data_IF_311499320031
#
_entry.id   IF_311499320031
#
_cell.length_a   1.000
_cell.length_b   1.000
_cell.length_c   1.000
_cell.angle_alpha   90.00
_cell.angle_beta   90.00
_cell.angle_gamma   90.00
#
_symmetry.space_group_name_H-M   'P 1'
#
loop_
_entity.id
_entity.type
_entity.pdbx_description
1 polymer ?
#
# COMPACT_ATOMS: atom_id res chain seq x y z
N UNK A 1 -19.08 -0.95 30.98
CA UNK A 1 -18.91 -2.27 29.81
C UNK A 1 -20.10 -2.67 28.89
N UNK A 2 -21.35 -2.84 29.86
CA UNK A 2 -22.43 -2.91 28.79
C UNK A 2 -22.67 -2.19 27.86
N UNK A 3 -22.47 -0.88 27.48
CA UNK A 3 -23.01 0.09 26.90
C UNK A 3 -22.16 -0.14 25.36
N UNK A 4 -21.22 -0.56 25.31
CA UNK A 4 -20.35 -1.18 24.12
C UNK A 4 -20.65 -2.31 23.39
N UNK A 5 -21.18 -3.01 24.78
CA UNK A 5 -21.47 -4.61 23.94
C UNK A 5 -23.18 -3.85 23.07
N UNK A 6 -23.96 -3.48 24.32
CA UNK A 6 -25.37 -3.16 23.70
C UNK A 6 -25.33 -2.54 22.69
N UNK A 7 -24.58 -1.65 22.14
CA UNK A 7 -24.38 -1.02 20.51
C UNK A 7 -23.72 -1.80 19.68
N UNK A 8 -22.88 -2.27 19.85
CA UNK A 8 -22.73 -3.77 18.85
C UNK A 8 -23.58 -4.34 18.62
N UNK A 9 -24.16 -4.85 19.95
CA UNK A 9 -25.96 -5.75 19.43
C UNK A 9 -26.45 -5.50 18.32
N UNK A 10 -26.66 -3.70 18.98
CA UNK A 10 -28.28 -3.03 18.13
C UNK A 10 -27.65 -2.68 16.49
N UNK A 11 -26.02 -2.68 16.28
CA UNK A 11 -25.35 -2.47 15.12
C UNK A 11 -25.58 -4.00 14.61
N UNK A 12 -25.47 -4.97 14.98
CA UNK A 12 -25.01 -6.34 14.07
C UNK A 12 -26.92 -6.50 13.80
N UNK A 13 -27.68 -6.37 14.94
CA UNK A 13 -29.26 -6.36 14.68
C UNK A 13 -29.54 -5.28 13.07
N UNK A 14 -29.59 -4.38 13.32
CA UNK A 14 -29.37 -3.33 12.39
C UNK A 14 -28.97 -3.72 10.88
N UNK A 15 -27.63 -4.29 10.89
CA UNK A 15 -27.53 -4.52 9.86
C UNK A 15 -27.98 -6.22 8.85
N UNK A 16 -28.65 -7.03 9.92
CA UNK A 16 -29.29 -8.04 10.02
C UNK A 16 -30.66 -7.84 9.42
N UNK A 17 -31.69 -6.85 9.31
CA UNK A 17 -32.34 -6.17 8.61
C UNK A 17 -31.74 -5.79 7.54
N UNK A 18 -31.37 -5.66 6.80
CA UNK A 18 -31.02 -5.83 4.96
C UNK A 18 -30.75 -6.25 4.28
N UNK A 19 -31.30 -6.21 3.03
CA UNK A 19 -31.54 -7.43 2.09
C UNK A 19 -29.96 -8.22 1.84
N UNK A 20 -30.37 -9.34 2.07
CA UNK A 20 -29.34 -10.46 1.77
C UNK A 20 -28.09 -10.40 2.67
N UNK A 21 -28.78 -9.95 4.00
CA UNK A 21 -27.46 -9.92 5.25
C UNK A 21 -27.98 -11.48 5.48
N UNK A 22 -26.50 -12.02 6.31
CA UNK A 22 -26.38 -12.99 6.72
C UNK A 22 -25.43 -12.72 7.81
N UNK A 23 -25.45 -13.71 8.89
CA UNK A 23 -24.42 -13.46 9.83
C UNK A 23 -23.71 -15.02 9.61
N UNK A 24 -22.04 -14.70 9.83
CA UNK A 24 -21.17 -15.59 9.67
C UNK A 24 -20.74 -16.11 11.43
N UNK A 25 -19.90 -17.01 10.90
CA UNK A 25 -19.40 -17.71 12.32
C UNK A 25 -18.32 -17.19 13.26
N UNK A 26 -17.60 -16.27 12.40
CA UNK A 26 -16.26 -15.74 12.66
C UNK A 26 -17.18 -13.74 13.13
N UNK A 27 -18.09 -13.89 13.62
CA UNK A 27 -18.25 -12.32 14.24
C UNK A 27 -18.31 -11.32 12.95
N UNK A 28 -18.79 -11.74 11.57
CA UNK A 28 -18.88 -10.70 10.32
C UNK A 28 -20.31 -10.88 10.54
N UNK A 29 -21.17 -9.77 9.87
CA UNK A 29 -22.26 -9.86 8.85
C UNK A 29 -21.61 -9.40 7.32
N UNK A 30 -22.93 -10.40 6.73
CA UNK A 30 -22.46 -10.43 5.09
C UNK A 30 -23.79 -9.56 4.57
N UNK A 31 -23.13 -8.25 3.96
CA UNK A 31 -24.53 -7.61 3.20
C UNK A 31 -23.90 -7.37 1.98
N UNK A 32 -25.34 -6.55 1.21
CA UNK A 32 -24.60 -6.42 -0.04
C UNK A 32 -23.90 -5.41 0.04
N UNK A 33 -22.62 -4.94 -0.74
CA UNK A 33 -21.97 -3.78 -1.15
C UNK A 33 -22.70 -2.73 -1.89
N UNK A 34 -22.56 -1.73 -1.41
CA UNK A 34 -23.52 -0.23 -2.25
C UNK A 34 -22.64 0.19 -2.86
N UNK A 35 -21.10 -0.36 -3.07
CA UNK A 35 -19.97 0.58 -3.68
C UNK A 35 -19.75 -0.51 -5.20
N UNK A 36 -20.02 -1.52 -5.04
CA UNK A 36 -19.93 -2.12 -6.56
C UNK A 36 -21.37 -3.28 -6.89
N UNK A 37 -22.26 -2.92 -6.12
CA UNK A 37 -23.74 -3.33 -6.30
C UNK A 37 -24.14 -4.65 -6.18
N UNK A 38 -22.80 -5.93 -5.78
CA UNK A 38 -22.75 -7.04 -5.82
C UNK A 38 -23.47 -7.67 -7.36
N UNK A 39 -23.66 -8.81 -6.90
CA UNK A 39 -24.57 -9.78 -8.49
C UNK A 39 -25.65 -9.27 -8.73
N UNK A 40 -25.92 -8.79 -10.09
CA UNK A 40 -26.98 -8.18 -10.63
C UNK A 40 -27.83 -9.58 -11.17
N UNK A 41 -26.91 -10.89 -10.69
CA UNK A 41 -27.69 -12.26 -11.20
C UNK A 41 -28.60 -13.10 -9.87
N UNK A 42 -27.85 -12.82 -8.79
CA UNK A 42 -28.13 -13.37 -7.33
C UNK A 42 -28.31 -11.46 -5.96
N UNK A 43 -29.84 -11.53 -5.94
CA UNK A 43 -30.06 -10.81 -4.92
C UNK A 43 -29.59 -11.37 -3.62
N UNK A 44 -29.75 -12.50 -3.71
CA UNK A 44 -29.51 -13.02 -2.07
C UNK A 44 -27.90 -13.24 -1.70
N UNK A 45 -26.90 -13.14 -2.44
CA UNK A 45 -26.00 -12.72 -2.30
C UNK A 45 -25.37 -11.61 -1.80
N UNK A 46 -24.77 -11.24 -0.48
CA UNK A 46 -23.87 -10.37 -0.17
C UNK A 46 -22.65 -11.01 -0.23
N UNK A 47 -21.33 -9.66 -0.49
CA UNK A 47 -20.02 -9.68 -0.65
C UNK A 47 -19.37 -8.89 0.23
N UNK A 48 -19.82 -7.84 0.91
CA UNK A 48 -19.75 -7.40 2.08
C UNK A 48 -19.80 -7.68 3.46
N UNK A 49 -18.50 -7.86 3.83
CA UNK A 49 -18.28 -8.41 5.41
C UNK A 49 -18.04 -7.11 6.36
N UNK A 50 -18.70 -7.12 7.52
CA UNK A 50 -18.07 -6.01 8.46
C UNK A 50 -18.40 -6.93 9.72
N UNK A 51 -17.06 -6.60 10.18
CA UNK A 51 -16.68 -6.85 11.13
C UNK A 51 -16.89 -6.67 12.74
N UNK A 52 -17.41 -7.04 13.38
CA UNK A 52 -18.37 -6.49 15.02
C UNK A 52 -17.53 -7.65 15.88
N UNK A 53 -16.83 -7.37 16.30
CA UNK A 53 -15.72 -8.24 17.40
C UNK A 53 -16.38 -8.15 18.98
N UNK A 54 -17.30 -9.05 19.15
CA UNK A 54 -18.02 -8.93 20.45
C UNK A 54 -17.37 -9.39 21.60
N UNK A 55 -16.28 -9.94 21.62
CA UNK A 55 -14.82 -10.23 22.55
C UNK A 55 -13.75 -9.32 22.82
N UNK A 56 -13.61 -8.52 21.69
CA UNK A 56 -12.69 -7.72 21.89
C UNK A 56 -12.84 -5.75 21.55
N UNK A 57 -12.98 -4.93 22.48
CA UNK A 57 -13.14 -3.88 22.88
C UNK A 57 -12.24 -3.21 22.03
N UNK A 58 -11.13 -3.35 21.84
CA UNK A 58 -10.10 -2.98 21.18
C UNK A 58 -9.56 -2.64 19.53
N UNK A 59 -10.98 -3.63 18.85
CA UNK A 59 -10.71 -3.63 17.20
C UNK A 59 -11.75 -3.32 16.80
N UNK A 60 -11.28 -1.64 16.20
CA UNK A 60 -12.00 -0.91 15.48
C UNK A 60 -13.25 -1.83 14.62
N UNK A 61 -14.23 -1.28 14.16
CA UNK A 61 -15.45 -1.92 13.22
C UNK A 61 -14.52 -2.30 11.80
N UNK A 62 -14.53 -2.94 10.98
CA UNK A 62 -13.88 -3.41 10.50
C UNK A 62 -14.80 -3.40 8.69
N UNK A 63 -14.47 -3.31 7.94
CA UNK A 63 -15.24 -3.85 6.13
C UNK A 63 -14.47 -4.28 5.36
N UNK A 64 -14.64 -5.46 4.61
CA UNK A 64 -14.14 -5.99 3.42
C UNK A 64 -15.27 -6.38 2.30
N UNK A 65 -15.30 -6.40 1.03
CA UNK A 65 -16.24 -6.30 0.05
C UNK A 65 -14.87 -7.33 -0.33
N UNK A 66 -15.62 -8.86 -0.55
CA UNK A 66 -15.09 -9.71 -1.50
C UNK A 66 -15.17 -10.00 -2.80
N UNK A 67 -15.98 -8.51 -3.27
CA UNK A 67 -16.32 -8.85 -5.19
C UNK A 67 -15.47 -7.45 -5.79
N UNK A 68 -15.25 -6.72 -5.13
CA UNK A 68 -14.33 -5.16 -5.34
C UNK A 68 -13.62 -4.82 -4.70
N UNK A 69 -12.86 -5.83 -3.81
CA UNK A 69 -12.21 -5.68 -2.45
C UNK A 69 -11.95 -4.25 -1.84
N UNK A 70 -13.25 -3.51 -1.96
CA UNK A 70 -13.41 -2.27 -0.78
C UNK A 70 -13.25 -2.46 0.16
N UNK A 71 -12.35 -2.13 1.73
CA UNK A 71 -12.52 -2.92 2.97
C UNK A 71 -11.78 -1.24 3.53
N UNK A 72 -11.90 -1.44 4.80
CA UNK A 72 -11.36 -0.34 5.76
C UNK A 72 -11.87 -0.59 7.09
N UNK A 73 -11.83 0.84 7.79
CA UNK A 73 -12.85 1.45 9.56
C UNK A 73 -13.63 1.69 8.58
N UNK A 74 -14.63 0.65 9.62
CA UNK A 74 -16.43 0.59 9.14
C UNK A 74 -17.15 2.41 9.68
N UNK A 75 -17.03 3.20 8.85
CA UNK A 75 -17.70 4.36 9.05
C UNK A 75 -18.90 4.88 9.41
N UNK A 76 -19.56 6.01 10.14
CA UNK A 76 -20.65 6.40 9.69
C UNK A 76 -21.18 6.65 8.23
N UNK A 77 -19.90 6.92 7.61
CA UNK A 77 -20.78 6.89 5.92
C UNK A 77 -20.96 5.63 5.52
N UNK A 78 -20.49 4.48 5.56
CA UNK A 78 -20.59 3.06 5.46
C UNK A 78 -21.85 3.13 5.65
N UNK A 79 -22.36 3.65 7.30
CA UNK A 79 -23.91 3.22 7.45
C UNK A 79 -25.10 3.94 6.82
N UNK A 80 -24.23 4.77 6.24
CA UNK A 80 -25.37 5.86 5.26
C UNK A 80 -25.47 5.42 3.99
N UNK A 81 -24.45 4.78 3.21
CA UNK A 81 -24.33 3.97 2.22
C UNK A 81 -25.11 2.88 2.28
N UNK A 82 -25.41 2.33 3.33
CA UNK A 82 -26.41 0.95 4.22
C UNK A 82 -27.29 1.05 3.62
N UNK A 83 -27.79 2.70 3.68
CA UNK A 83 -28.86 3.00 4.18
C UNK A 83 -29.33 3.31 6.04
N UNK A 84 -28.63 3.05 6.35
CA UNK A 84 -29.02 2.96 7.67
C UNK A 84 -28.50 4.27 8.76
N UNK A 85 -29.93 5.07 9.13
CA UNK A 85 -30.28 6.16 9.29
C UNK A 85 -30.12 6.76 10.89
N UNK A 86 -29.91 5.97 11.43
CA UNK A 86 -29.54 5.59 12.94
C UNK A 86 -28.44 6.27 13.80
N UNK A 87 -28.90 7.79 14.33
CA UNK A 87 -28.15 9.00 15.00
C UNK A 87 -27.68 8.53 15.77
N UNK A 88 -27.72 7.33 16.83
CA UNK A 88 -26.95 6.97 17.69
C UNK A 88 -26.22 5.77 17.43
N UNK A 89 -26.43 5.29 16.76
CA UNK A 89 -24.99 4.25 16.18
C UNK A 89 -24.54 4.98 14.95
N UNK A 90 -24.69 6.00 14.05
CA UNK A 90 -23.70 6.75 13.80
C UNK A 90 -22.73 6.93 14.98
N UNK A 91 -23.30 7.84 15.68
CA UNK A 91 -22.56 8.30 16.90
C UNK A 91 -21.44 7.21 17.99
N UNK A 92 -21.81 6.52 17.62
CA UNK A 92 -21.20 5.16 18.78
C UNK A 92 -20.51 4.75 17.51
N UNK A 93 -20.23 4.40 16.16
CA UNK A 93 -19.46 3.90 15.11
C UNK A 93 -18.07 5.17 15.32
N UNK A 94 -18.53 6.13 15.32
CA UNK A 94 -17.60 7.22 14.84
C UNK A 94 -17.04 7.26 16.74
N UNK A 95 -17.23 7.18 18.27
CA UNK A 95 -16.57 7.14 19.08
C UNK A 95 -15.85 6.05 19.13
N UNK A 96 -16.84 4.69 19.25
CA UNK A 96 -15.97 3.51 19.43
C UNK A 96 -14.70 3.37 18.59
N UNK A 97 -14.75 3.70 16.88
CA UNK A 97 -13.78 3.26 16.39
C UNK A 97 -12.14 4.50 16.95
N UNK A 98 -12.83 6.24 16.98
CA UNK A 98 -11.78 6.70 17.52
C UNK A 98 -11.39 6.18 19.29
N UNK A 99 -11.82 5.23 19.86
CA UNK A 99 -11.36 5.09 21.30
C UNK A 99 -10.17 3.42 20.66
N UNK A 100 -10.95 2.84 20.31
CA UNK A 100 -10.26 1.38 19.07
C UNK A 100 -9.11 1.82 18.60
N UNK A 101 -8.64 2.70 17.74
CA UNK A 101 -7.57 3.20 17.06
C UNK A 101 -6.97 4.11 17.56
N UNK A 102 -7.20 5.11 18.76
CA UNK A 102 -6.35 5.24 19.68
C UNK A 102 -5.44 4.52 20.74
N UNK A 103 -6.54 3.37 20.86
CA UNK A 103 -5.72 2.23 22.19
C UNK A 103 -4.52 1.26 21.17
N UNK A 104 -5.43 1.18 19.55
CA UNK A 104 -4.19 0.54 18.67
C UNK A 104 -2.81 1.04 18.01
N UNK A 105 -3.32 2.54 18.01
CA UNK A 105 -2.45 3.51 17.30
C UNK A 105 -1.11 3.07 18.22
N UNK A 106 -1.51 3.10 19.29
CA UNK A 106 -0.28 2.88 20.51
C UNK A 106 0.31 1.56 20.38
N UNK A 107 -0.71 0.42 20.20
CA UNK A 107 -0.16 -0.54 19.84
C UNK A 107 0.26 -0.72 18.56
N UNK A 108 -0.21 -0.17 17.30
CA UNK A 108 0.41 -0.41 15.97
C UNK A 108 1.23 -0.28 15.48
N UNK A 109 1.41 1.43 16.08
CA UNK A 109 2.58 1.81 15.92
C UNK A 109 4.34 1.33 16.63
N UNK A 110 3.76 0.94 17.85
CA UNK A 110 5.06 -0.15 18.25
C UNK A 110 4.66 -1.07 17.88
N UNK A 111 3.82 -1.78 17.40
CA UNK A 111 4.05 -3.25 16.27
C UNK A 111 4.75 -2.93 14.95
N UNK A 112 4.45 -1.94 14.46
CA UNK A 112 5.11 -1.35 12.95
C UNK A 112 6.53 -0.86 13.36
N UNK A 113 6.78 -0.56 14.04
CA UNK A 113 7.95 0.61 14.72
C UNK A 113 8.84 -0.41 15.44
N UNK A 114 8.38 -1.78 16.56
CA UNK A 114 8.97 -2.55 16.88
C UNK A 114 9.44 -3.68 16.38
N UNK A 115 8.61 -4.23 15.27
CA UNK A 115 8.49 -5.58 14.27
C UNK A 115 10.02 -5.13 13.16
N UNK A 116 11.03 -5.92 13.89
CA UNK A 116 11.82 -6.51 13.01
C UNK A 116 12.10 -4.80 12.34
N UNK A 117 14.05 -4.82 12.96
CA UNK A 117 14.55 -3.72 11.99
C UNK A 117 15.62 -4.58 10.98
N UNK A 118 14.99 -4.85 10.13
CA UNK A 118 16.16 -5.49 8.58
C UNK A 118 16.77 -4.32 8.51
N UNK A 119 18.11 -4.34 8.17
CA UNK A 119 18.75 -3.33 7.56
C UNK A 119 19.57 -4.24 6.75
N UNK A 120 19.88 -3.34 5.53
CA UNK A 120 20.53 -3.74 4.66
C UNK A 120 22.12 -3.75 5.01
N UNK A 121 22.71 -4.47 5.00
CA UNK A 121 24.68 -4.48 4.71
C UNK A 121 25.55 -3.79 4.29
N UNK A 122 26.01 -2.79 4.88
CA UNK A 122 26.63 -1.49 4.39
C UNK A 122 27.65 -1.68 4.02
N UNK A 123 28.61 -2.94 3.64
CA UNK A 123 29.53 -3.59 3.42
C UNK A 123 28.97 -5.00 2.45
N UNK A 124 28.90 -4.92 1.12
CA UNK A 124 29.26 -6.20 1.01
C UNK A 124 30.01 -7.25 0.26
N UNK A 125 29.88 -8.58 0.51
CA UNK A 125 31.35 -9.34 0.24
C UNK A 125 31.22 -9.30 -1.72
N UNK A 126 29.89 -9.17 -2.16
CA UNK A 126 30.30 -9.85 -3.21
C UNK A 126 29.95 -8.67 -4.58
N UNK A 127 31.29 -7.79 -4.25
CA UNK A 127 31.25 -6.37 -4.87
C UNK A 127 30.62 -6.65 -6.64
N UNK A 128 31.20 -7.44 -6.99
CA UNK A 128 31.02 -7.33 -8.60
C UNK A 128 29.46 -8.03 -8.94
N UNK A 129 28.79 -8.90 -8.06
CA UNK A 129 27.54 -9.15 -8.47
C UNK A 129 26.56 -7.49 -7.74
N UNK A 130 27.33 -7.09 -7.07
CA UNK A 130 26.50 -5.94 -6.69
C UNK A 130 26.83 -4.76 -7.16
N UNK A 131 27.99 -4.22 -8.12
CA UNK A 131 27.88 -3.90 -9.70
C UNK A 131 27.25 -3.69 -10.68
N UNK A 132 27.35 -5.38 -11.21
CA UNK A 132 26.60 -5.97 -12.15
C UNK A 132 25.17 -5.06 -11.72
N UNK A 133 24.28 -5.38 -11.12
CA UNK A 133 22.97 -5.40 -10.71
C UNK A 133 22.95 -3.01 -10.27
N UNK A 134 23.86 -2.48 -10.07
CA UNK A 134 23.90 -1.19 -10.10
C UNK A 134 24.10 -0.77 -11.41
N UNK A 135 24.68 -1.84 -12.44
CA UNK A 135 24.43 -1.25 -13.82
C UNK A 135 23.73 -1.16 -14.66
N UNK A 136 23.03 -2.54 -14.29
CA UNK A 136 21.66 -2.75 -14.77
C UNK A 136 20.55 -1.80 -14.28
N UNK A 137 20.62 -1.08 -12.99
CA UNK A 137 19.83 -0.15 -12.68
C UNK A 137 20.05 1.29 -13.77
N UNK A 138 21.45 1.65 -13.29
CA UNK A 138 21.68 2.58 -14.04
C UNK A 138 21.43 2.84 -15.86
N UNK A 139 21.89 2.06 -16.36
CA UNK A 139 21.80 1.89 -17.62
C UNK A 139 20.14 1.36 -17.89
N UNK A 140 19.03 1.36 -17.12
CA UNK A 140 17.70 1.38 -17.60
C UNK A 140 16.84 2.20 -17.08
N UNK A 141 17.57 3.46 -15.89
CA UNK A 141 17.34 4.54 -16.23
C UNK A 141 17.80 5.47 -16.20
N UNK A 142 19.09 5.67 -16.75
CA UNK A 142 20.07 6.37 -17.68
C UNK A 142 20.79 7.06 -16.96
N UNK A 143 20.97 6.84 -15.68
CA UNK A 143 21.87 7.42 -14.57
C UNK A 143 22.90 6.95 -14.29
N UNK A 144 23.57 7.36 -13.26
CA UNK A 144 25.54 6.81 -12.67
C UNK A 144 25.18 6.98 -11.29
N UNK A 145 24.94 6.32 -11.05
CA UNK A 145 24.70 6.01 -9.12
C UNK A 145 25.77 4.66 -8.66
N UNK A 146 26.03 5.11 -7.46
CA UNK A 146 27.14 3.72 -7.11
C UNK A 146 26.20 2.89 -6.23
N UNK A 147 27.14 1.86 -5.51
CA UNK A 147 26.15 0.88 -4.95
C UNK A 147 25.89 1.50 -3.44
N UNK A 148 26.42 2.83 -2.44
CA UNK A 148 26.03 3.31 -1.51
C UNK A 148 24.72 3.79 -1.80
N UNK A 149 24.81 4.34 -3.08
CA UNK A 149 23.63 5.12 -3.20
C UNK A 149 22.23 4.12 -3.41
N UNK A 150 22.20 3.52 -4.08
CA UNK A 150 21.16 2.39 -3.61
C UNK A 150 21.10 1.64 -2.73
N UNK A 151 22.12 1.41 -1.54
CA UNK A 151 21.82 0.76 -0.38
C UNK A 151 21.08 1.92 0.90
N UNK A 152 21.32 3.04 0.55
CA UNK A 152 20.76 4.29 0.76
C UNK A 152 19.50 4.55 0.27
N UNK A 153 18.75 4.07 -0.70
CA UNK A 153 17.94 4.09 -0.87
C UNK A 153 16.82 2.11 -1.25
N UNK A 154 17.61 2.04 0.07
CA UNK A 154 17.15 0.25 0.94
C UNK A 154 16.84 -0.85 -0.56
N UNK A 155 17.77 -0.73 -1.57
CA UNK A 155 17.85 -1.72 -2.84
C UNK A 155 18.61 -2.73 -2.13
N UNK A 156 18.36 -4.57 -1.90
CA UNK A 156 18.92 -5.15 -1.77
C UNK A 156 19.60 -6.10 -3.16
N UNK A 157 20.94 -5.69 -2.94
CA UNK A 157 21.89 -6.21 -3.92
C UNK A 157 22.14 -7.10 -4.44
N UNK A 158 22.58 -7.86 -2.91
CA UNK A 158 23.34 -9.05 -2.24
C UNK A 158 22.08 -9.92 -1.61
N UNK A 159 20.80 -10.53 -1.93
CA UNK A 159 19.86 -11.01 -1.29
C UNK A 159 20.38 -12.40 0.03
N UNK A 160 21.45 -12.98 -0.67
CA UNK A 160 21.81 -14.03 0.13
C UNK A 160 22.47 -13.39 1.56
N UNK A 161 23.22 -12.33 1.47
CA UNK A 161 24.31 -11.48 2.69
C UNK A 161 23.12 -11.02 3.15
N UNK A 162 21.92 -10.31 2.95
CA UNK A 162 21.10 -10.15 3.36
C UNK A 162 20.48 -10.85 4.02
N UNK A 163 20.18 -12.15 3.78
CA UNK A 163 19.32 -12.92 4.73
C UNK A 163 20.51 -13.67 5.93
N UNK A 164 21.54 -13.90 5.77
CA UNK A 164 22.42 -13.72 6.63
C UNK A 164 22.67 -12.87 7.47
N UNK A 165 22.82 -11.39 7.36
CA UNK A 165 22.98 -10.34 7.98
C UNK A 165 21.95 -9.66 9.07
N UNK A 166 20.31 -10.29 8.85
CA UNK A 166 19.49 -10.08 9.64
C UNK A 166 19.08 -11.17 10.22
N UNK A 167 20.05 -12.80 9.97
CA UNK A 167 20.36 -13.79 10.79
C UNK A 167 18.36 -14.22 10.48
N UNK A 168 18.45 -14.58 9.42
CA UNK A 168 16.63 -15.13 8.70
C UNK A 168 17.22 -16.57 8.47
N UNK A 169 17.06 -17.27 9.62
CA UNK A 169 17.11 -18.78 9.82
C UNK A 169 16.44 -19.55 8.81
N UNK A 170 14.95 -19.16 9.09
CA UNK A 170 13.77 -20.02 8.35
C UNK A 170 13.69 -19.39 7.02
N UNK A 171 13.94 -19.96 5.78
CA UNK A 171 13.98 -19.50 4.42
C UNK A 171 12.36 -20.09 4.41
N UNK A 172 11.68 -19.08 3.99
CA UNK A 172 10.55 -19.36 3.75
C UNK A 172 10.25 -20.17 2.15
N UNK A 173 11.35 -20.18 1.33
CA UNK A 173 11.38 -20.78 -0.10
C UNK A 173 12.60 -21.98 -0.11
N UNK A 174 12.78 -22.68 -1.41
CA UNK A 174 13.34 -23.54 -1.29
C UNK A 174 14.98 -22.22 -1.36
N UNK A 175 16.35 -23.40 -1.35
CA UNK A 175 17.46 -22.99 -1.95
C UNK A 175 17.39 -22.50 -3.08
N UNK A 176 16.73 -23.33 -4.25
CA UNK A 176 17.44 -22.89 -5.49
C UNK A 176 16.52 -21.65 -6.18
N UNK A 177 15.40 -21.39 -5.62
CA UNK A 177 14.76 -19.95 -5.68
C UNK A 177 15.32 -18.97 -4.94
N UNK A 178 16.25 -18.98 -3.70
CA UNK A 178 16.54 -17.71 -2.82
C UNK A 178 17.97 -17.39 -3.74
N UNK A 179 18.53 -18.63 -4.23
CA UNK A 179 19.56 -18.72 -5.29
C UNK A 179 19.19 -17.65 -6.68
N UNK A 180 18.11 -18.02 -7.11
CA UNK A 180 17.61 -17.50 -7.88
C UNK A 180 17.55 -16.20 -7.92
N UNK A 181 17.04 -15.62 -7.35
CA UNK A 181 16.65 -14.22 -6.16
C UNK A 181 18.06 -13.66 -6.18
N UNK A 182 18.76 -14.62 -5.81
CA UNK A 182 20.72 -13.64 -5.60
C UNK A 182 20.82 -13.21 -6.72
N UNK A 183 20.67 -13.75 -7.83
CA UNK A 183 21.63 -13.70 -9.24
C UNK A 183 21.16 -13.26 -10.04
N UNK A 184 19.58 -13.17 -10.34
CA UNK A 184 19.05 -12.78 -11.35
C UNK A 184 17.77 -11.68 -11.16
N UNK A 185 18.00 -10.94 -9.70
CA UNK A 185 17.03 -10.06 -9.33
C UNK A 185 17.73 -8.97 -8.55
N UNK A 186 17.47 -7.96 -8.63
CA UNK A 186 17.46 -6.52 -7.98
C UNK A 186 16.72 -6.72 -6.39
N UNK A 187 16.68 -6.83 -5.66
CA UNK A 187 15.60 -6.37 -4.84
C UNK A 187 15.32 -5.35 -4.01
N UNK A 188 14.10 -4.42 -3.54
CA UNK A 188 13.36 -3.39 -2.88
C UNK A 188 12.97 -3.56 -1.30
N UNK A 189 13.26 -3.38 -0.27
CA UNK A 189 13.24 -3.50 1.36
C UNK A 189 12.19 -2.81 1.27
N UNK A 190 10.51 -3.31 1.26
CA UNK A 190 9.44 -2.57 1.55
C UNK A 190 9.28 -1.44 2.93
N UNK A 191 8.49 -0.67 2.70
CA UNK A 191 8.41 0.58 3.95
C UNK A 191 8.13 -0.01 4.99
N UNK A 192 8.04 -1.34 5.64
CA UNK A 192 7.51 -1.81 6.29
C UNK A 192 8.14 -2.79 6.90
N UNK A 193 9.46 -2.58 6.08
CA UNK A 193 10.18 -3.94 6.61
C UNK A 193 9.75 -5.48 6.28
N UNK A 194 8.83 -6.20 5.65
CA UNK A 194 8.24 -6.88 5.80
C UNK A 194 8.34 -7.77 4.47
N UNK A 195 8.69 -7.37 3.35
CA UNK A 195 9.23 -7.89 2.41
C UNK A 195 10.13 -7.44 1.73
N UNK A 196 10.88 -8.24 0.35
CA UNK A 196 11.60 -7.50 -0.51
C UNK A 196 10.51 -7.66 -1.99
N UNK A 197 10.20 -6.99 -2.21
CA UNK A 197 9.62 -6.96 -4.10
C UNK A 197 11.01 -6.93 -5.04
N UNK A 198 11.22 -7.78 -5.15
CA UNK A 198 12.11 -8.70 -6.75
C UNK A 198 12.01 -8.16 -8.21
N UNK A 199 12.92 -7.60 -8.78
CA UNK A 199 13.03 -7.43 -10.44
C UNK A 199 13.74 -8.17 -10.66
N UNK A 200 13.60 -9.18 -11.78
CA UNK A 200 14.51 -9.62 -12.84
C UNK A 200 15.36 -8.56 -13.64
N UNK A 201 16.63 -8.92 -13.98
CA UNK A 201 17.72 -8.44 -14.47
C UNK A 201 18.06 -8.50 -15.60
N UNK A 202 17.51 -9.84 -15.93
CA UNK A 202 17.79 -10.91 -17.26
C UNK A 202 16.86 -10.81 -18.46
N UNK A 203 15.59 -10.46 -17.83
CA UNK A 203 14.21 -10.14 -18.61
C UNK A 203 13.86 -11.37 -18.28
N UNK A 204 13.61 -12.39 -17.06
CA UNK A 204 13.80 -13.79 -16.60
C UNK A 204 12.32 -14.23 -16.30
N UNK A 205 11.13 -14.83 -16.47
CA UNK A 205 9.81 -15.09 -15.97
C UNK A 205 10.32 -15.56 -14.70
N UNK A 206 9.65 -15.19 -13.30
CA UNK A 206 8.63 -14.11 -13.54
C UNK A 206 9.45 -12.43 -13.51
N UNK A 207 8.80 -11.87 -14.07
CA UNK A 207 9.91 -10.52 -14.17
C UNK A 207 9.49 -9.71 -13.06
N UNK A 208 9.01 -10.52 -12.06
CA UNK A 208 8.93 -9.68 -10.63
C UNK A 208 8.48 -10.78 -9.38
N UNK A 209 9.25 -10.75 -8.32
CA UNK A 209 8.68 -11.72 -7.30
C UNK A 209 8.37 -11.24 -5.95
N UNK A 210 8.07 -11.50 -4.49
CA UNK A 210 8.01 -10.94 -3.57
C UNK A 210 8.72 -11.85 -2.56
N UNK A 211 9.22 -11.74 -1.77
CA UNK A 211 9.56 -12.47 -0.69
C UNK A 211 9.73 -11.76 0.65
N UNK A 212 8.59 -12.69 1.97
CA UNK A 212 8.20 -12.68 2.89
C UNK A 212 9.05 -12.91 3.53
N UNK A 213 9.52 -12.09 4.55
CA UNK A 213 10.51 -12.45 5.56
C UNK A 213 10.44 -13.30 6.96
N UNK A 214 8.48 -13.09 7.16
CA UNK A 214 7.75 -14.12 7.85
C UNK A 214 6.80 -14.48 6.96
N UNK A 215 6.45 -15.60 7.88
CA UNK A 215 4.66 -16.13 7.48
C UNK A 215 3.77 -15.39 8.02
N UNK A 216 4.14 -14.04 7.26
CA UNK A 216 2.99 -13.32 7.26
C UNK A 216 1.69 -14.07 6.17
N UNK A 217 0.57 -13.90 6.42
CA UNK A 217 -0.29 -14.24 5.90
C UNK A 217 -0.09 -13.15 3.98
N UNK A 218 -0.29 -14.26 3.32
CA UNK A 218 0.17 -13.10 1.60
C UNK A 218 -1.06 -11.90 1.56
N UNK A 219 -2.22 -11.99 2.20
CA UNK A 219 -3.14 -10.70 1.79
C UNK A 219 -3.23 -9.53 2.23
N UNK A 220 -1.89 -9.15 2.70
CA UNK A 220 -1.69 -7.85 3.24
C UNK A 220 -1.11 -6.70 2.26
N UNK A 221 -1.59 -6.57 1.11
CA UNK A 221 -1.03 -6.00 0.19
C UNK A 221 -0.42 -4.77 0.53
N UNK A 222 -1.08 -3.91 1.63
CA UNK A 222 -0.36 -2.89 1.91
C UNK A 222 1.05 -2.95 2.25
N UNK A 223 1.56 -3.85 2.56
CA UNK A 223 3.69 -4.20 3.46
C UNK A 223 4.09 -4.51 1.90
N UNK A 224 3.69 -4.54 0.80
CA UNK A 224 4.66 -4.16 -0.45
C UNK A 224 4.93 -3.07 -1.21
N UNK A 225 4.79 -2.05 -0.62
CA UNK A 225 5.23 -0.65 -0.78
C UNK A 225 6.55 -0.16 -0.67
N UNK A 226 7.14 0.55 -1.19
CA UNK A 226 8.16 0.71 -1.75
C UNK A 226 8.37 2.52 -1.48
N UNK A 227 9.53 2.93 -0.39
CA UNK A 227 8.93 4.50 -0.53
C UNK A 227 10.33 4.81 -0.35
N UNK A 228 10.52 6.25 -0.52
CA UNK A 228 11.26 7.07 -0.78
C UNK A 228 11.05 8.67 -0.40
N UNK A 229 11.99 9.24 0.90
CA UNK A 229 12.18 8.68 1.66
C UNK A 229 11.37 7.91 2.73
N UNK A 230 12.06 6.96 3.71
CA UNK A 230 11.40 5.80 4.49
C UNK A 230 10.74 6.66 6.20
N UNK A 231 11.46 7.55 5.89
CA UNK A 231 11.18 8.60 7.23
C UNK A 231 10.79 10.08 6.58
N UNK A 232 9.64 10.52 7.13
CA UNK A 232 9.75 11.98 7.31
C UNK A 232 8.61 12.71 8.27
N UNK A 233 8.93 14.03 8.76
CA UNK A 233 8.07 14.65 9.78
C UNK A 233 7.05 15.44 9.06
N UNK A 234 5.96 15.17 9.25
CA UNK A 234 4.61 16.40 8.85
C UNK A 234 4.50 16.82 9.74
N UNK A 235 4.97 16.99 10.88
CA UNK A 235 4.41 18.48 11.74
C UNK A 235 4.56 20.02 11.17
N UNK A 236 5.31 20.36 10.30
CA UNK A 236 6.52 21.37 10.27
C UNK A 236 6.25 22.16 8.74
N UNK A 237 5.23 20.99 7.99
CA UNK A 237 5.25 21.22 6.69
C UNK A 237 4.07 22.08 5.96
N UNK A 238 4.14 23.09 5.28
CA UNK A 238 2.86 23.87 4.95
C UNK A 238 2.43 23.25 3.39
N UNK A 239 3.44 22.58 2.82
CA UNK A 239 2.79 22.19 1.51
C UNK A 239 3.55 20.33 1.46
N UNK A 240 2.60 19.59 1.36
CA UNK A 240 3.39 18.28 1.06
C UNK A 240 3.36 17.25 -0.65
N UNK A 241 4.35 16.71 -0.73
CA UNK A 241 4.07 16.16 -2.44
C UNK A 241 4.05 14.87 -2.28
N UNK A 242 3.23 14.13 -2.27
CA UNK A 242 3.03 12.62 -2.70
C UNK A 242 2.87 11.72 -4.05
N UNK A 243 4.48 11.29 -5.00
CA UNK A 243 4.04 10.80 -5.93
C UNK A 243 3.75 9.21 -5.49
N UNK A 244 3.39 8.41 -6.64
CA UNK A 244 2.97 6.98 -6.83
C UNK A 244 3.26 6.96 -8.23
N UNK A 245 3.77 5.61 -8.49
CA UNK A 245 3.83 5.02 -9.25
C UNK A 245 3.47 3.49 -8.75
N UNK A 246 3.19 2.78 -10.38
CA UNK A 246 2.94 1.44 -10.40
C UNK A 246 4.18 0.37 -9.98
N UNK A 247 5.62 0.47 -10.30
CA UNK A 247 6.59 -0.14 -9.72
C UNK A 247 7.79 0.39 -8.98
N UNK A 248 8.79 -0.69 -8.72
CA UNK A 248 10.03 0.34 -8.41
C UNK A 248 10.70 1.08 -8.87
N UNK A 249 10.76 0.67 -10.20
CA UNK A 249 11.69 1.54 -11.44
C UNK A 249 11.12 2.33 -11.59
N UNK A 250 9.53 2.64 -12.25
CA UNK A 250 8.64 3.51 -11.90
C UNK A 250 9.50 5.09 -11.14
N UNK A 251 8.83 4.61 -9.99
CA UNK A 251 9.27 5.64 -8.88
C UNK A 251 10.74 6.12 -8.84
N UNK A 252 11.92 4.99 -9.43
CA UNK A 252 12.83 5.56 -9.06
C UNK A 252 13.09 6.17 -10.22
N UNK A 253 12.39 6.11 -11.39
CA UNK A 253 12.61 7.02 -12.55
C UNK A 253 11.45 8.11 -12.50
N UNK A 254 10.90 8.57 -11.42
CA UNK A 254 10.58 10.03 -11.00
C UNK A 254 11.01 10.43 -10.33
N UNK A 255 11.75 9.54 -9.44
CA UNK A 255 12.59 10.52 -7.82
C UNK A 255 14.04 10.96 -9.05
N UNK A 256 14.52 10.17 -9.86
CA UNK A 256 15.63 10.64 -10.30
C UNK A 256 15.46 11.31 -11.60
N UNK A 257 14.88 11.19 -12.46
CA UNK A 257 14.32 11.55 -13.50
C UNK A 257 13.66 12.62 -14.00
N UNK A 258 12.37 13.03 -12.70
CA UNK A 258 11.49 13.89 -12.88
C UNK A 258 11.68 14.48 -11.79
N UNK A 259 12.20 14.34 -10.43
CA UNK A 259 12.81 15.00 -9.55
C UNK A 259 13.96 15.42 -9.01
N UNK A 260 14.44 15.26 -9.97
CA UNK A 260 15.84 15.75 -9.60
C UNK A 260 16.34 15.08 -8.05
N UNK A 261 16.30 14.06 -7.77
CA UNK A 261 16.38 13.71 -6.25
C UNK A 261 15.70 14.77 -4.90
N UNK A 262 15.32 15.09 -5.62
CA UNK A 262 14.03 16.45 -4.35
C UNK A 262 14.09 15.59 -3.34
N UNK A 263 13.70 15.89 -2.33
CA UNK A 263 13.35 14.95 -0.70
C UNK A 263 12.43 15.97 -0.01
N UNK A 264 12.30 17.22 -0.68
CA UNK A 264 12.14 18.29 0.27
C UNK A 264 10.67 18.47 0.60
N UNK A 265 10.27 18.00 1.43
CA UNK A 265 8.34 17.79 1.36
C UNK A 265 8.08 16.61 0.49
N UNK A 266 8.76 16.31 0.37
CA UNK A 266 8.56 14.70 -1.21
C UNK A 266 8.75 13.57 -0.74
N UNK A 267 7.47 12.66 -0.84
CA UNK A 267 7.79 11.25 -0.68
C UNK A 267 7.32 10.11 -1.55
N UNK A 268 8.03 9.76 -1.94
CA UNK A 268 7.70 8.91 -3.67
C UNK A 268 7.71 7.44 -2.99
N UNK A 269 6.80 6.79 -3.70
CA UNK A 269 5.89 5.43 -3.57
C UNK A 269 5.34 4.38 -4.70
N UNK A 270 6.36 3.64 -4.57
CA UNK A 270 6.13 2.61 -5.93
C UNK A 270 5.11 1.35 -5.01
N UNK A 271 3.87 1.46 -6.11
CA UNK A 271 2.77 0.43 -5.18
C UNK A 271 2.78 -1.09 -5.22
N UNK A 272 3.82 -1.47 -5.97
CA UNK A 272 4.43 -2.93 -6.32
C UNK A 272 2.94 -3.79 -6.29
N UNK A 273 2.24 -3.49 -7.08
CA UNK A 273 0.93 -4.96 -7.34
C UNK A 273 0.18 -4.11 -6.33
N UNK A 274 0.28 -3.05 -5.65
CA UNK A 274 -1.25 -3.32 -4.22
C UNK A 274 -2.48 -2.63 -4.82
N UNK A 275 -2.21 -2.00 -6.29
CA UNK A 275 -3.17 -0.84 -6.11
C UNK A 275 -3.27 0.29 -6.32
N UNK A 276 -3.53 1.45 -6.65
CA UNK A 276 -3.69 2.61 -6.16
C UNK A 276 -4.73 3.20 -5.50
N UNK A 277 -5.54 2.01 -5.37
CA UNK A 277 -6.39 2.50 -4.00
C UNK A 277 -6.04 2.01 -2.72
N UNK A 278 -5.41 1.15 -2.69
CA UNK A 278 -4.72 0.36 -1.40
C UNK A 278 -3.68 1.27 -1.03
N UNK A 279 -3.00 2.27 -1.61
CA UNK A 279 -1.81 2.94 -1.51
C UNK A 279 -2.55 3.92 -0.70
N UNK A 280 -3.50 5.02 -1.80
CA UNK A 280 -3.84 5.70 -1.31
C UNK A 280 -4.93 6.03 0.16
N UNK A 281 -5.19 4.38 0.48
CA UNK A 281 -5.77 3.90 1.53
C UNK A 281 -4.80 4.22 2.91
N UNK A 282 -3.93 3.27 2.60
CA UNK A 282 -2.55 3.87 3.55
C UNK A 282 -2.09 4.92 3.59
N UNK A 283 -1.93 5.63 2.63
CA UNK A 283 -1.45 7.00 2.97
C UNK A 283 -2.50 8.00 4.01
N UNK A 284 -3.95 7.56 3.50
CA UNK A 284 -4.69 8.09 4.49
C UNK A 284 -4.61 7.64 6.02
N UNK A 285 -4.32 6.17 6.17
CA UNK A 285 -4.25 5.76 7.25
C UNK A 285 -2.92 6.23 8.08
N UNK A 286 -1.94 6.84 7.35
CA UNK A 286 -0.69 7.25 7.92
C UNK A 286 -0.48 8.25 8.25
N UNK A 287 -1.82 9.39 7.94
CA UNK A 287 -1.80 10.36 8.07
C UNK A 287 -1.46 11.42 6.77
N UNK A 288 -0.67 10.94 5.93
CA UNK A 288 -0.43 11.52 4.80
C UNK A 288 -1.68 12.10 3.49
N UNK A 289 -2.61 12.82 4.04
CA UNK A 289 -3.68 13.49 3.33
C UNK A 289 -3.88 15.18 4.30
N UNK A 290 -4.42 15.78 3.49
CA UNK A 290 -4.81 16.76 4.43
C UNK A 290 -4.79 17.42 2.83
N UNK A 291 -5.65 18.91 3.31
CA UNK A 291 -5.79 20.50 2.56
C UNK A 291 -4.34 20.87 2.04
N UNK A 292 -3.39 20.75 2.85
CA UNK A 292 -1.64 20.85 2.55
C UNK A 292 -1.06 19.84 1.61
N UNK A 293 -2.00 18.63 1.49
CA UNK A 293 -1.06 17.53 0.72
C UNK A 293 -1.66 17.39 -1.27
N UNK A 294 -0.53 17.71 -1.64
CA UNK A 294 -0.29 17.12 -3.04
C UNK A 294 -0.29 15.43 -3.59
N UNK A 295 -1.68 15.31 -4.53
CA UNK A 295 -1.15 13.81 -4.56
C UNK A 295 -0.82 13.94 -6.32
N UNK A 296 0.44 12.95 -6.62
CA UNK A 296 0.87 12.71 -8.11
C UNK A 296 0.79 11.39 -8.38
N UNK A 297 0.02 11.31 -9.53
CA UNK A 297 0.03 9.79 -9.87
C UNK A 297 0.96 9.84 -11.29
N UNK A 298 1.56 9.05 -11.31
CA UNK A 298 2.19 8.22 -12.40
C UNK A 298 2.29 6.86 -13.17
N UNK A 299 1.14 6.99 -14.14
CA UNK A 299 0.52 5.82 -14.55
C UNK A 299 1.05 5.56 -15.66
N UNK A 300 1.23 3.68 -15.72
CA UNK A 300 1.15 3.27 -17.18
C UNK A 300 0.59 3.78 -18.32
N UNK A 301 0.52 3.92 -19.21
CA UNK A 301 -0.39 4.66 -20.43
C UNK A 301 -1.36 3.40 -20.73
N UNK A 302 -1.29 2.40 -20.26
CA UNK A 302 -2.20 1.48 -21.02
C UNK A 302 -3.32 1.38 -19.84
N UNK A 303 -3.25 2.31 -18.88
CA UNK A 303 -4.63 2.08 -17.74
C UNK A 303 -5.56 3.33 -18.50
N UNK A 304 -6.70 2.70 -18.55
CA UNK A 304 -7.99 3.57 -18.65
C UNK A 304 -8.34 4.86 -17.70
N UNK A 305 -8.54 6.23 -18.52
CA UNK A 305 -8.72 7.23 -17.58
C UNK A 305 -10.13 7.14 -16.98
N UNK A 306 -10.87 6.54 -17.19
CA UNK A 306 -12.21 6.36 -16.60
C UNK A 306 -11.96 5.69 -15.28
N UNK A 307 -11.03 4.74 -14.68
CA UNK A 307 -10.57 4.42 -13.79
C UNK A 307 -10.29 5.03 -12.93
N UNK A 308 -9.43 6.07 -13.41
CA UNK A 308 -8.64 7.15 -12.16
C UNK A 308 -9.69 8.21 -12.08
N UNK A 309 -11.33 8.87 -12.99
CA UNK A 309 -11.60 9.69 -12.72
C UNK A 309 -12.78 8.92 -11.57
N UNK A 310 -13.34 7.71 -11.63
CA UNK A 310 -13.39 6.77 -10.19
C UNK A 310 -13.04 6.87 -8.74
N UNK A 311 -11.57 6.60 -9.05
CA UNK A 311 -11.62 6.69 -7.96
C UNK A 311 -10.78 8.37 -7.42
N UNK A 312 -10.71 9.14 -8.17
CA UNK A 312 -10.59 10.83 -8.28
C UNK A 312 -11.83 10.66 -7.25
N UNK A 313 -13.00 11.29 -8.03
CA UNK A 313 -14.19 11.53 -7.38
C UNK A 313 -14.02 10.99 -5.66
N UNK A 314 -13.82 9.85 -5.35
CA UNK A 314 -13.74 8.74 -4.13
C UNK A 314 -12.40 9.93 -3.06
N UNK A 315 -11.80 10.07 -3.74
CA UNK A 315 -10.86 10.39 -2.81
C UNK A 315 -10.20 12.06 -2.77
N UNK A 316 -10.68 12.57 -3.67
CA UNK A 316 -10.57 14.12 -4.11
C UNK A 316 -10.77 14.92 -2.87
N UNK A 317 -11.68 14.92 -1.70
CA UNK A 317 -11.43 15.44 -0.46
C UNK A 317 -10.93 15.16 0.00
N UNK A 318 -9.43 14.50 0.21
CA UNK A 318 -8.79 13.99 1.15
C UNK A 318 -7.29 14.85 1.04
N UNK A 319 -7.36 15.11 -0.44
CA UNK A 319 -5.80 16.27 -0.76
C UNK A 319 -6.55 17.47 -1.49
N UNK A 320 -5.41 18.57 -1.17
CA UNK A 320 -5.68 19.72 -1.84
C UNK A 320 -5.28 19.86 -3.55
N UNK A 321 -4.45 18.78 -4.15
CA UNK A 321 -4.68 18.82 -5.35
C UNK A 321 -4.41 17.14 -6.12
N UNK A 322 -5.20 16.39 -6.74
CA UNK A 322 -4.46 15.69 -7.47
C UNK A 322 -4.15 15.62 -9.09
N UNK A 323 -2.98 15.07 -9.21
CA UNK A 323 -2.45 14.84 -10.49
C UNK A 323 -2.39 13.79 -11.32
N UNK A 324 -2.60 13.78 -12.55
CA UNK A 324 -1.98 12.68 -13.25
C UNK A 324 -1.16 12.38 -14.39
N UNK A 325 -0.26 11.40 -14.37
CA UNK A 325 0.67 11.85 -15.05
C UNK A 325 0.96 10.77 -15.69
N UNK A 326 1.38 10.79 -17.48
CA UNK A 326 1.45 9.83 -18.51
C UNK A 326 2.83 9.64 -18.86
N UNK A 327 3.72 9.34 -19.15
CA UNK A 327 5.07 8.86 -20.16
C UNK A 327 4.20 8.75 -21.83
N UNK A 328 4.40 9.70 -22.17
CA UNK A 328 3.74 9.75 -23.95
C UNK A 328 4.68 9.15 -24.96
N UNK A 329 5.94 9.21 -24.43
CA UNK A 329 7.03 8.62 -25.06
C UNK A 329 6.98 7.09 -25.17
N UNK A 330 6.43 6.42 -23.75
CA UNK A 330 7.06 5.12 -23.72
C UNK A 330 5.93 4.61 -22.35
N UNK A 331 5.74 3.31 -22.20
CA UNK A 331 4.71 2.84 -21.44
C UNK A 331 4.49 3.18 -19.66
N UNK A 332 5.87 3.59 -19.29
CA UNK A 332 6.46 3.38 -17.87
C UNK A 332 7.25 4.77 -17.72
N UNK A 333 7.54 4.91 -16.35
CA UNK A 333 8.27 5.69 -16.14
C UNK A 333 9.83 5.49 -15.95
N UNK A 334 10.06 4.04 -15.26
CA UNK A 334 11.29 3.57 -15.44
C UNK A 334 12.24 3.12 -16.39
N UNK A 335 12.27 4.40 -17.13
CA UNK A 335 13.28 4.46 -18.30
C UNK A 335 14.53 5.82 -18.23
N UNK A 336 15.37 5.92 -19.03
CA UNK A 336 15.92 6.89 -19.22
C UNK A 336 15.53 8.49 -19.19
N UNK A 337 15.82 9.81 -18.99
CA UNK A 337 15.36 10.96 -18.86
C UNK A 337 15.23 11.06 -20.49
N UNK A 338 15.79 11.28 -21.14
CA UNK A 338 15.67 11.56 -22.82
C UNK A 338 14.31 10.35 -23.37
N UNK A 339 13.37 9.38 -23.08
CA UNK A 339 12.22 8.43 -23.10
C UNK A 339 11.47 9.04 -22.17
N UNK A 340 11.64 9.97 -21.42
CA UNK A 340 10.17 10.75 -20.73
C UNK A 340 9.54 12.36 -21.15
N UNK A 341 8.69 11.78 -21.73
CA UNK A 341 7.68 12.83 -22.39
C UNK A 341 6.07 12.76 -21.11
N UNK A 342 6.54 13.78 -20.23
CA UNK A 342 5.39 13.82 -19.19
C UNK A 342 4.57 14.77 -19.69
N UNK A 343 3.33 14.36 -19.58
CA UNK A 343 1.81 14.60 -19.84
C UNK A 343 1.28 14.59 -18.66
N UNK A 344 0.56 15.72 -18.72
CA UNK A 344 -0.54 15.99 -17.58
C UNK A 344 -1.72 15.84 -18.04
N UNK A 345 -2.65 15.05 -17.47
CA UNK A 345 -3.78 14.83 -17.37
C UNK A 345 -4.79 15.26 -16.49
N UNK A 346 -5.75 16.44 -17.15
CA UNK A 346 -6.75 17.23 -16.20
C UNK A 346 -7.71 16.24 -15.91
N UNK A 347 -8.24 15.66 -14.39
CA UNK A 347 -8.97 15.01 -14.42
C UNK A 347 -10.20 15.59 -13.93
#
# INVERSE_FOLDING_TARGET
>A
MDYIKEYKEMLREELLTLDAAKPMKDNRVMVRCPYCGDSIKSFDHGHLGILIDMNDDKIPLLYRCLRCDDSGIFTPTQLSDLGINNSDLRKFVLEYNAQATKTNTNNLSLKIHAGYKYNIPVDTYDKRLAQEKVDYINWRLGINKTIDDYIKLRVVLNFAEFLVYNKIEKYTRKKEVIQNLHYNYVGFLTTLRQHIVFRSINGKDPRYDVYAMHNYSSKDNLTKLYSIPFSYDLMSIEEFNVYLAEGTFDILGVYFNICNEDTNNKVYIGICGCGYKAAIKYLINIGLFGLNVNLHIFSDKDKEPRFYKKLFEKVSKYFKSINLYYNDFGKDFGVPKNKIVLVRQRC
#
